data_IF_504909293180
#
_entry.id   IF_504909293180
#
_cell.length_a   1.000
_cell.length_b   1.000
_cell.length_c   1.000
_cell.angle_alpha   90.00
_cell.angle_beta   90.00
_cell.angle_gamma   90.00
#
_symmetry.space_group_name_H-M   'P 1'
#
loop_
_entity.id
_entity.type
_entity.pdbx_description
1 polymer ?
#
# COMPACT_ATOMS: atom_id res chain seq x y z
N UNK A 1 -7.00 2.84 -11.99
CA UNK A 1 -7.41 1.58 -12.98
C UNK A 1 -7.19 0.02 -12.41
N UNK A 2 -8.04 -0.45 -12.83
CA UNK A 2 -7.92 -1.90 -12.27
C UNK A 2 -7.30 -2.87 -12.54
N UNK A 3 -5.83 -3.81 -12.21
CA UNK A 3 -5.34 -4.75 -12.39
C UNK A 3 -5.67 -6.40 -12.02
N UNK A 4 -5.08 -7.41 -12.71
CA UNK A 4 -5.34 -8.49 -11.90
C UNK A 4 -3.94 -8.88 -11.85
N UNK A 5 -3.61 -10.09 -11.25
CA UNK A 5 -2.23 -10.60 -11.26
C UNK A 5 -2.51 -12.16 -10.58
N UNK A 6 -1.36 -13.15 -11.08
CA UNK A 6 -1.48 -14.60 -10.48
C UNK A 6 -0.63 -14.54 -9.27
N UNK A 7 -1.04 -15.31 -8.34
CA UNK A 7 0.37 -15.41 -7.09
C UNK A 7 0.48 -16.68 -6.94
N UNK A 8 1.49 -17.57 -6.74
CA UNK A 8 1.77 -18.94 -6.07
C UNK A 8 0.99 -19.71 -5.64
N UNK A 9 0.04 -20.36 -5.12
CA UNK A 9 -0.49 -20.94 -4.14
C UNK A 9 0.58 -20.93 -2.75
N UNK A 10 -0.32 -20.80 -1.70
CA UNK A 10 0.61 -20.94 -0.18
C UNK A 10 -0.42 -21.14 0.70
N UNK A 11 -0.47 -22.27 0.97
CA UNK A 11 -1.13 -22.54 2.49
C UNK A 11 -1.01 -22.19 3.40
N UNK A 12 0.12 -21.31 3.90
CA UNK A 12 0.68 -20.22 4.70
C UNK A 12 -0.04 -18.82 4.60
N UNK A 13 -1.22 -18.66 3.51
CA UNK A 13 -1.98 -17.70 3.46
C UNK A 13 -0.92 -15.99 3.16
N UNK A 14 0.04 -16.89 2.49
CA UNK A 14 1.16 -15.80 2.11
C UNK A 14 1.72 -15.03 3.29
N UNK A 15 1.81 -15.29 4.48
CA UNK A 15 2.38 -15.02 5.45
C UNK A 15 4.03 -15.28 5.65
N UNK A 16 3.92 -16.49 4.93
CA UNK A 16 5.35 -16.91 4.81
C UNK A 16 5.58 -17.95 4.03
N UNK A 17 6.66 -18.75 3.36
CA UNK A 17 6.94 -19.81 2.58
C UNK A 17 6.44 -20.87 2.95
N UNK A 18 5.36 -21.65 2.22
CA UNK A 18 5.01 -22.99 2.51
C UNK A 18 5.49 -24.38 1.52
N UNK A 19 6.48 -24.02 0.89
CA UNK A 19 7.03 -24.77 -0.13
C UNK A 19 5.80 -25.48 -0.92
N UNK A 20 4.58 -24.96 -0.85
CA UNK A 20 2.81 -25.90 -1.30
C UNK A 20 3.23 -26.23 -3.14
N UNK A 21 3.43 -24.87 -3.63
CA UNK A 21 3.35 -25.21 -4.95
C UNK A 21 4.73 -25.39 -5.76
N UNK A 22 5.66 -26.20 -4.99
CA UNK A 22 6.97 -26.64 -5.70
C UNK A 22 6.20 -27.58 -6.61
N UNK A 23 5.14 -28.68 -6.21
CA UNK A 23 4.68 -29.81 -7.15
C UNK A 23 3.59 -29.26 -8.38
N UNK A 24 3.35 -28.04 -7.74
CA UNK A 24 2.06 -27.26 -8.62
C UNK A 24 2.77 -27.00 -9.69
N UNK A 25 3.81 -25.87 -9.46
CA UNK A 25 3.74 -24.66 -11.10
C UNK A 25 4.76 -26.22 -11.80
N UNK A 26 4.97 -25.49 -13.23
CA UNK A 26 5.46 -26.44 -13.68
C UNK A 26 7.46 -26.27 -13.98
N UNK A 27 7.73 -27.99 -14.46
CA UNK A 27 9.58 -27.81 -14.67
C UNK A 27 9.94 -26.30 -14.90
N UNK A 28 11.34 -25.85 -14.43
CA UNK A 28 11.76 -25.38 -15.05
C UNK A 28 11.41 -23.60 -14.41
N UNK A 29 10.31 -23.69 -13.82
CA UNK A 29 10.02 -22.48 -13.02
C UNK A 29 10.58 -22.04 -11.99
N UNK A 30 10.98 -20.70 -11.46
CA UNK A 30 11.39 -20.26 -10.47
C UNK A 30 10.97 -20.79 -9.59
N UNK A 31 9.59 -20.76 -9.01
CA UNK A 31 9.14 -21.88 -7.96
C UNK A 31 9.75 -23.43 -8.08
N UNK A 32 9.48 -23.96 -9.21
CA UNK A 32 10.82 -25.14 -9.07
C UNK A 32 12.12 -25.23 -9.07
N UNK A 33 12.95 -24.42 -9.28
CA UNK A 33 14.38 -24.84 -9.32
C UNK A 33 14.53 -24.12 -7.42
N UNK A 34 14.15 -23.25 -7.15
CA UNK A 34 14.50 -22.44 -5.81
C UNK A 34 13.49 -23.04 -4.31
N UNK A 35 12.55 -23.26 -4.86
CA UNK A 35 11.24 -23.95 -4.28
C UNK A 35 10.36 -22.97 -3.36
N UNK A 36 10.42 -21.63 -3.26
CA UNK A 36 9.73 -20.67 -3.09
C UNK A 36 9.32 -19.95 -4.11
N UNK A 37 8.47 -18.56 -4.01
CA UNK A 37 8.34 -17.68 -4.89
C UNK A 37 8.44 -15.87 -3.90
N UNK A 38 8.98 -15.23 -4.43
CA UNK A 38 9.13 -13.80 -3.59
C UNK A 38 7.97 -12.95 -3.45
N UNK A 39 6.46 -13.63 -3.69
CA UNK A 39 5.28 -13.19 -2.95
C UNK A 39 4.76 -14.01 -2.00
N UNK A 40 5.62 -14.81 -1.66
CA UNK A 40 4.93 -15.87 0.05
C UNK A 40 5.27 -14.80 0.93
N UNK A 41 5.60 -13.87 1.36
CA UNK A 41 5.35 -12.70 2.27
C UNK A 41 4.18 -12.02 2.43
N UNK A 42 3.60 -11.85 1.20
CA UNK A 42 2.96 -10.50 0.54
C UNK A 42 2.09 -10.07 1.37
N UNK A 43 1.67 -10.76 2.23
CA UNK A 43 0.53 -10.36 3.40
C UNK A 43 0.85 -10.35 4.90
N UNK A 44 2.35 -10.55 5.17
CA UNK A 44 3.10 -10.43 6.18
C UNK A 44 3.10 -9.02 6.67
N UNK A 45 1.83 -8.66 7.77
CA UNK A 45 1.55 -7.49 8.52
C UNK A 45 2.34 -6.89 9.86
N UNK A 46 3.38 -7.72 9.65
CA UNK A 46 4.10 -7.70 11.10
C UNK A 46 5.58 -6.71 10.65
N UNK A 47 5.67 -6.66 9.13
CA UNK A 47 6.63 -5.95 8.55
C UNK A 47 5.93 -4.62 7.86
N UNK A 48 6.23 -3.66 8.39
CA UNK A 48 5.70 -2.51 7.61
C UNK A 48 6.77 -1.68 8.06
N UNK A 49 7.08 -0.39 7.26
CA UNK A 49 7.96 0.49 7.37
C UNK A 49 6.85 1.82 6.87
N UNK A 50 6.78 2.49 8.06
CA UNK A 50 6.19 3.64 7.89
C UNK A 50 4.62 3.49 7.37
N UNK A 51 3.89 2.50 8.04
CA UNK A 51 2.51 2.09 8.33
C UNK A 51 2.70 1.30 6.17
N UNK A 52 3.06 1.04 5.34
CA UNK A 52 3.73 0.66 4.49
C UNK A 52 4.02 -0.96 4.30
N UNK A 53 3.05 -1.73 3.85
CA UNK A 53 3.65 -3.05 3.51
C UNK A 53 4.33 -2.93 1.75
N UNK A 54 5.69 -3.26 2.08
CA UNK A 54 6.85 -3.47 1.10
C UNK A 54 6.80 -4.80 0.33
N UNK A 55 6.59 -5.22 -0.52
CA UNK A 55 6.51 -6.28 -1.15
C UNK A 55 6.54 -6.78 -2.10
N UNK A 56 6.59 -7.81 -3.24
CA UNK A 56 7.11 -8.38 -4.32
C UNK A 56 5.77 -9.28 -5.20
N UNK A 57 5.33 -8.79 -6.51
CA UNK A 57 4.26 -9.31 -6.85
C UNK A 57 4.94 -9.75 -8.79
N UNK A 58 5.38 -10.96 -9.12
CA UNK A 58 5.85 -11.23 -10.30
C UNK A 58 4.83 -10.50 -11.80
N UNK A 59 4.01 -10.36 -11.32
CA UNK A 59 3.18 -10.26 -12.36
C UNK A 59 3.37 -8.04 -13.27
N UNK A 60 3.65 -7.58 -11.38
CA UNK A 60 4.12 -6.08 -11.40
C UNK A 60 5.28 -5.83 -12.35
N UNK A 61 6.47 -7.14 -11.78
CA UNK A 61 7.61 -7.03 -11.71
C UNK A 61 7.48 -6.63 -13.67
N UNK A 62 6.86 -7.80 -14.33
CA UNK A 62 7.17 -7.46 -15.83
C UNK A 62 6.73 -6.38 -16.31
N UNK A 63 6.01 -5.39 -15.81
CA UNK A 63 5.69 -3.97 -15.74
C UNK A 63 6.16 -2.75 -15.56
N UNK A 64 7.05 -3.14 -14.82
CA UNK A 64 7.65 -2.68 -13.43
C UNK A 64 7.94 -0.76 -14.04
N UNK A 65 8.99 -1.23 -15.42
CA UNK A 65 9.22 0.50 -16.06
C UNK A 65 8.28 1.24 -16.41
N UNK A 66 7.11 0.89 -17.03
CA UNK A 66 5.97 1.55 -17.18
C UNK A 66 5.10 1.98 -16.29
N UNK A 67 5.12 1.22 -14.79
CA UNK A 67 4.40 1.34 -13.82
C UNK A 67 4.76 2.60 -12.53
N UNK A 68 6.59 2.51 -13.12
CA UNK A 68 6.97 3.63 -11.91
C UNK A 68 7.51 4.98 -13.46
N UNK A 69 7.09 4.62 -14.66
CA UNK A 69 7.11 5.90 -15.43
C UNK A 69 5.84 6.71 -15.77
N UNK A 70 4.73 5.65 -15.38
CA UNK A 70 3.22 6.38 -15.15
C UNK A 70 2.93 7.00 -13.66
N UNK A 71 4.01 6.51 -12.65
CA UNK A 71 4.28 6.97 -10.94
C UNK A 71 2.64 7.20 -10.51
N UNK A 72 1.51 6.21 -10.95
CA UNK A 72 0.07 6.61 -10.53
C UNK A 72 -0.13 4.84 -9.49
N UNK A 73 -0.85 5.25 -8.59
CA UNK A 73 -1.67 4.17 -7.84
C UNK A 73 -2.56 3.86 -8.41
N UNK A 74 -2.26 2.18 -8.46
CA UNK A 74 -3.63 1.35 -9.05
C UNK A 74 -3.76 0.46 -8.16
N UNK A 75 -5.33 -0.23 -8.40
CA UNK A 75 -6.08 -1.35 -7.50
C UNK A 75 -5.91 -2.46 -8.35
N UNK A 76 -5.28 -3.60 -6.97
CA UNK A 76 -4.51 -5.53 -7.64
C UNK A 76 -5.32 -6.06 -7.35
N UNK A 77 -6.20 -6.89 -7.84
CA UNK A 77 -6.96 -7.57 -7.42
C UNK A 77 -5.62 -9.31 -7.91
N UNK A 78 -6.14 -9.92 -6.73
CA UNK A 78 -4.97 -11.07 -6.65
C UNK A 78 -5.72 -12.53 -6.52
N UNK A 79 -5.40 -13.04 -7.62
CA UNK A 79 -5.54 -14.82 -7.20
C UNK A 79 -4.46 -15.75 -8.05
N UNK A 80 -4.70 -17.04 -7.31
CA UNK A 80 -3.95 -18.18 -6.97
C UNK A 80 -4.20 -19.36 -7.31
N UNK A 81 -3.61 -20.10 -8.51
CA UNK A 81 -4.60 -21.67 -8.72
C UNK A 81 -4.05 -22.86 -7.82
N UNK A 82 -5.12 -23.41 -7.24
CA UNK A 82 -5.56 -24.31 -6.05
C UNK A 82 -4.61 -25.67 -6.39
N UNK A 83 -4.43 -26.73 -5.45
CA UNK A 83 -3.78 -27.80 -5.83
C UNK A 83 -5.18 -28.97 -6.92
N UNK A 84 -6.53 -28.69 -6.32
CA UNK A 84 -7.05 -28.85 -7.74
C UNK A 84 -7.55 -28.28 -8.55
N UNK A 85 -6.38 -27.25 -9.41
CA UNK A 85 -6.64 -26.52 -10.15
C UNK A 85 -7.89 -25.66 -10.58
N UNK A 86 -8.60 -25.40 -9.50
CA UNK A 86 -9.75 -24.60 -9.32
C UNK A 86 -8.60 -22.77 -8.65
N UNK A 87 -9.18 -21.48 -9.68
CA UNK A 87 -8.82 -20.70 -9.54
C UNK A 87 -9.64 -19.97 -8.24
N UNK A 88 -8.70 -19.11 -7.23
CA UNK A 88 -9.46 -18.49 -5.92
C UNK A 88 -8.75 -17.43 -6.23
N UNK A 89 -10.01 -16.31 -6.07
CA UNK A 89 -9.40 -15.03 -5.69
C UNK A 89 -8.85 -14.58 -4.32
N UNK A 90 -7.67 -14.19 -3.83
CA UNK A 90 -7.19 -13.84 -2.82
C UNK A 90 -7.46 -12.80 -1.79
N UNK A 91 -6.93 -11.75 -2.53
CA UNK A 91 -7.52 -10.36 -2.07
C UNK A 91 -7.62 -8.96 -3.43
N UNK A 92 -7.87 -8.06 -2.82
CA UNK A 92 -8.17 -6.69 -3.83
C UNK A 92 -7.63 -5.99 -2.74
N UNK A 93 -6.81 -5.09 -3.37
CA UNK A 93 -5.71 -4.28 -2.95
C UNK A 93 -5.60 -3.21 -3.45
N UNK A 94 -6.14 -2.00 -2.64
CA UNK A 94 -6.77 -0.54 -2.99
C UNK A 94 -5.07 0.28 -3.23
N UNK A 95 -4.93 1.18 -4.53
CA UNK A 95 -4.20 1.92 -4.42
C UNK A 95 -2.64 1.77 -3.89
N UNK A 96 -2.21 0.43 -5.09
CA UNK A 96 -0.92 -0.32 -5.08
C UNK A 96 -0.09 1.15 -5.73
N UNK A 97 1.23 0.72 -4.87
CA UNK A 97 1.93 1.81 -5.62
C UNK A 97 3.15 1.19 -6.20
N UNK A 98 3.93 1.36 -7.21
CA UNK A 98 5.15 1.00 -7.99
C UNK A 98 6.04 1.64 -7.31
N UNK A 99 6.68 0.52 -6.70
CA UNK A 99 8.69 0.89 -6.07
C UNK A 99 9.78 1.32 -7.06
N UNK A 100 9.51 2.29 -6.98
CA UNK A 100 10.93 2.46 -8.09
C UNK A 100 12.46 1.87 -7.12
N UNK A 101 13.74 1.95 -8.14
CA UNK A 101 14.77 0.95 -7.73
C UNK A 101 15.44 1.43 -6.71
N UNK A 102 15.58 2.70 -6.98
CA UNK A 102 16.22 3.13 -5.66
C UNK A 102 15.77 3.33 -4.34
N UNK A 103 14.57 3.40 -4.15
CA UNK A 103 13.87 3.13 -2.57
C UNK A 103 13.59 1.97 -2.71
N UNK A 104 13.63 0.68 -3.29
CA UNK A 104 13.63 -0.68 -3.16
C UNK A 104 14.92 -1.14 -2.82
N UNK A 105 16.03 -0.43 -3.00
CA UNK A 105 17.35 -0.98 -2.53
C UNK A 105 17.37 -0.10 -1.08
N UNK A 106 16.82 0.87 -0.87
CA UNK A 106 17.06 1.54 0.44
C UNK A 106 15.71 0.53 1.22
N UNK A 107 14.94 0.24 0.89
CA UNK A 107 13.99 -0.72 2.12
C UNK A 107 14.46 -2.12 2.34
N UNK A 108 15.30 -2.75 0.68
CA UNK A 108 15.70 -4.04 1.09
C UNK A 108 16.96 -3.76 2.14
N UNK A 109 18.15 -2.68 2.45
CA UNK A 109 18.74 -2.24 3.26
C UNK A 109 18.37 -2.39 4.52
N UNK A 110 16.77 -1.88 4.75
CA UNK A 110 16.06 -1.77 5.68
C UNK A 110 15.54 -3.12 6.46
N UNK A 111 15.28 -3.57 5.72
CA UNK A 111 14.72 -5.25 6.02
C UNK A 111 16.27 -6.18 6.36
N UNK A 112 17.25 -5.55 5.82
CA UNK A 112 18.68 -6.40 6.67
C UNK A 112 18.62 -5.76 7.87
N UNK A 113 18.86 -4.51 7.91
CA UNK A 113 18.87 -3.61 9.41
C UNK A 113 17.73 -4.12 10.58
N UNK A 114 16.82 -4.57 10.22
CA UNK A 114 15.41 -5.10 10.85
C UNK A 114 15.78 -6.42 11.07
N UNK A 115 16.78 -7.30 10.21
CA UNK A 115 16.29 -8.71 10.86
C UNK A 115 15.47 -9.55 10.01
N UNK A 116 15.01 -8.88 9.38
CA UNK A 116 13.36 -8.99 8.61
C UNK A 116 13.96 -10.28 7.18
N UNK A 117 15.52 -9.82 6.19
CA UNK A 117 16.02 -10.38 5.43
C UNK A 117 16.52 -11.24 5.50
N UNK A 118 17.13 -11.71 7.36
CA UNK A 118 17.83 -13.11 7.47
C UNK A 118 16.59 -14.00 7.85
N UNK A 119 15.08 -13.39 8.67
CA UNK A 119 14.11 -14.33 8.57
C UNK A 119 13.85 -14.99 7.45
N UNK A 120 13.61 -14.05 5.90
CA UNK A 120 13.50 -14.69 5.21
C UNK A 120 13.83 -16.09 4.59
N UNK A 121 15.80 -15.51 4.35
CA UNK A 121 16.31 -16.63 4.83
C UNK A 121 16.26 -17.74 5.43
N UNK A 122 15.79 -17.74 6.48
CA UNK A 122 15.78 -19.04 7.17
C UNK A 122 14.40 -19.47 7.43
N UNK A 123 13.33 -18.88 6.93
CA UNK A 123 11.98 -19.03 6.35
C UNK A 123 12.39 -20.06 4.73
N UNK A 124 12.01 -19.61 3.81
CA UNK A 124 13.03 -20.51 3.01
C UNK A 124 13.89 -21.63 3.20
N UNK A 125 14.69 -21.65 4.11
CA UNK A 125 15.87 -23.11 4.28
C UNK A 125 14.64 -24.11 5.26
N UNK A 126 14.01 -23.56 5.83
CA UNK A 126 12.82 -23.79 6.52
C UNK A 126 11.58 -24.92 5.47
N UNK A 127 12.05 -24.70 4.48
CA UNK A 127 10.77 -25.16 3.29
C UNK A 127 11.46 -25.49 2.28
N UNK A 128 12.96 -26.49 2.58
CA UNK A 128 14.08 -26.65 1.88
C UNK A 128 14.59 -26.08 0.14
N UNK A 129 13.95 -24.88 0.51
CA UNK A 129 14.13 -23.82 -0.76
C UNK A 129 16.15 -23.53 -0.53
N UNK A 130 16.10 -23.02 -1.91
CA UNK A 130 17.49 -22.55 -2.00
C UNK A 130 17.21 -20.95 -2.18
N UNK A 131 17.99 -20.87 -1.02
CA UNK A 131 17.92 -19.03 -0.63
C UNK A 131 18.89 -18.28 -1.36
N UNK A 132 19.21 -18.96 -2.26
CA UNK A 132 20.07 -17.99 -3.32
C UNK A 132 19.39 -17.37 -4.39
N UNK A 133 18.23 -17.71 -4.41
CA UNK A 133 17.11 -17.00 -5.47
C UNK A 133 17.10 -15.79 -4.65
N UNK A 134 16.59 -15.50 -3.71
CA UNK A 134 16.76 -14.66 -3.01
C UNK A 134 16.94 -13.34 -3.36
N UNK A 135 16.84 -12.29 -3.99
CA UNK A 135 17.37 -11.44 -4.52
C UNK A 135 18.12 -11.36 -5.73
N UNK A 136 18.20 -12.77 -6.51
CA UNK A 136 19.09 -12.80 -7.58
C UNK A 136 18.71 -12.26 -8.84
N UNK A 137 19.43 -11.41 -9.19
CA UNK A 137 19.34 -9.89 -10.26
C UNK A 137 19.05 -11.03 -11.47
N UNK A 138 19.12 -12.40 -11.83
CA UNK A 138 19.24 -12.83 -13.04
C UNK A 138 17.22 -12.91 -13.24
N UNK A 139 16.70 -12.62 -12.33
CA UNK A 139 15.03 -13.10 -11.96
C UNK A 139 14.35 -11.65 -11.78
N UNK A 140 14.66 -11.08 -10.71
CA UNK A 140 14.69 -10.00 -10.16
C UNK A 140 15.19 -8.76 -9.60
N UNK A 141 15.50 -7.76 -9.86
CA UNK A 141 16.70 -6.88 -9.46
C UNK A 141 15.84 -6.44 -7.86
N UNK A 142 15.21 -6.78 -7.28
CA UNK A 142 14.85 -6.33 -5.68
C UNK A 142 14.07 -7.57 -5.58
N UNK A 143 14.02 -7.74 -4.33
CA UNK A 143 12.83 -8.35 -3.20
C UNK A 143 11.84 -7.44 -2.75
N UNK A 144 11.86 -5.99 -3.58
CA UNK A 144 10.01 -5.31 -3.63
C UNK A 144 10.21 -4.97 -4.89
N UNK A 145 9.18 -4.77 -5.28
CA UNK A 145 8.59 -4.18 -6.10
C UNK A 145 7.21 -2.95 -6.22
N UNK A 146 6.32 -3.51 -5.20
CA UNK A 146 4.83 -2.57 -4.75
C UNK A 146 5.15 -2.74 -3.34
N UNK A 147 4.43 -1.47 -3.27
CA UNK A 147 3.57 -1.50 -1.70
C UNK A 147 2.10 -1.23 -1.34
N UNK A 148 1.60 -0.81 -0.19
CA UNK A 148 0.52 -0.37 -0.52
C UNK A 148 0.21 -0.46 1.44
N UNK A 149 -1.11 0.38 1.86
CA UNK A 149 -1.43 0.23 3.22
C UNK A 149 -2.31 -0.75 3.25
N UNK A 150 -1.95 -1.31 4.38
CA UNK A 150 -2.78 -2.29 5.20
C UNK A 150 -4.22 -2.33 5.16
N UNK A 151 -4.89 -1.38 5.59
CA UNK A 151 -5.69 -0.79 5.33
C UNK A 151 -6.21 -0.64 3.98
N UNK A 152 -5.95 -0.93 2.85
CA UNK A 152 -6.38 -0.98 1.78
C UNK A 152 -6.61 -2.84 1.07
N UNK A 153 -6.47 -3.37 1.74
CA UNK A 153 -6.15 -4.95 1.38
C UNK A 153 -7.56 -5.33 1.83
N UNK A 154 -8.74 -5.94 1.08
CA UNK A 154 -9.28 -6.58 1.63
C UNK A 154 -9.24 -8.44 0.85
N UNK A 155 -9.52 -9.00 1.97
CA UNK A 155 -9.47 -10.40 1.53
C UNK A 155 -10.26 -10.60 1.12
N UNK A 156 -10.99 -12.27 -0.10
CA UNK A 156 -11.58 -12.72 -0.58
C UNK A 156 -11.87 -14.07 0.53
N UNK A 157 -12.84 -14.70 0.72
CA UNK A 157 -13.32 -15.55 1.43
C UNK A 157 -12.69 -16.94 1.01
N UNK A 158 -12.13 -18.27 1.77
CA UNK A 158 -11.69 -19.14 1.35
C UNK A 158 -12.51 -19.57 -0.05
N UNK A 159 -13.40 -19.68 -0.11
CA UNK A 159 -14.67 -20.24 -0.99
C UNK A 159 -14.69 -19.07 -2.16
N UNK A 160 -14.20 -18.12 -2.59
CA UNK A 160 -14.38 -17.21 -3.45
C UNK A 160 -13.47 -17.57 -5.16
N UNK A 161 -14.03 -19.01 -5.35
CA UNK A 161 -13.85 -19.48 -6.33
C UNK A 161 -14.34 -18.66 -7.94
N UNK A 162 -13.35 -18.74 -8.78
CA UNK A 162 -13.85 -18.71 -10.14
C UNK A 162 -15.11 -18.83 -10.53
N UNK A 163 -16.13 -18.63 -11.47
CA UNK A 163 -17.27 -19.34 -11.81
C UNK A 163 -16.85 -19.40 -13.30
N UNK A 164 -17.79 -20.21 -13.51
CA UNK A 164 -17.49 -20.43 -15.75
C UNK A 164 -18.18 -19.29 -15.73
N UNK A 165 -16.91 -18.61 -17.07
CA UNK A 165 -17.21 -17.29 -17.81
C UNK A 165 -16.16 -16.01 -17.10
N UNK A 166 -15.96 -16.46 -15.96
CA UNK A 166 -15.35 -15.49 -15.13
C UNK A 166 -13.65 -15.59 -15.94
N UNK A 167 -13.08 -14.48 -15.97
CA UNK A 167 -12.13 -14.31 -17.24
C UNK A 167 -10.69 -14.59 -16.59
N UNK A 168 -10.32 -15.24 -15.15
CA UNK A 168 -9.50 -15.48 -14.49
C UNK A 168 -9.09 -16.88 -14.61
N UNK A 169 -10.10 -17.84 -15.59
CA UNK A 169 -10.45 -19.10 -16.38
C UNK A 169 -9.27 -18.91 -17.48
N UNK A 170 -9.07 -18.43 -17.52
CA UNK A 170 -8.22 -18.15 -18.95
C UNK A 170 -6.81 -17.65 -18.56
N UNK A 171 -6.42 -17.38 -17.61
CA UNK A 171 -5.22 -16.39 -17.02
C UNK A 171 -4.42 -17.60 -16.21
N UNK A 172 -3.03 -17.60 -16.92
CA UNK A 172 -2.28 -18.82 -16.69
C UNK A 172 -1.09 -18.32 -16.29
N UNK A 173 -0.46 -17.20 -16.70
CA UNK A 173 0.85 -16.48 -16.53
C UNK A 173 0.79 -16.14 -15.66
N UNK A 174 2.32 -15.63 -14.78
CA UNK A 174 2.71 -14.63 -13.82
C UNK A 174 3.03 -13.03 -14.70
N UNK A 175 1.69 -12.36 -14.77
CA UNK A 175 1.64 -11.32 -15.52
C UNK A 175 0.65 -10.07 -14.88
N UNK A 176 0.81 -8.73 -15.16
CA UNK A 176 -0.59 -7.76 -14.87
C UNK A 176 -1.79 -7.90 -15.92
N UNK A 177 -2.73 -8.03 -15.84
CA UNK A 177 -3.61 -7.96 -16.80
C UNK A 177 -4.56 -6.20 -16.32
N UNK A 178 -4.94 -5.91 -17.11
CA UNK A 178 -5.73 -5.04 -17.15
C UNK A 178 -7.36 -5.57 -17.50
N UNK A 179 -8.38 -5.16 -16.36
CA UNK A 179 -9.40 -5.86 -16.29
C UNK A 179 -10.00 -4.86 -17.32
N UNK A 180 -10.40 -3.94 -17.30
CA UNK A 180 -10.92 -3.19 -18.34
C UNK A 180 -10.93 -3.63 -19.24
N UNK A 181 -9.75 -4.17 -19.92
CA UNK A 181 -9.41 -4.66 -21.15
C UNK A 181 -9.85 -6.36 -21.23
N UNK A 182 -10.41 -6.82 -20.21
CA UNK A 182 -10.91 -7.89 -20.06
C UNK A 182 -11.91 -8.38 -20.32
N UNK A 183 -12.53 -7.13 -19.78
CA UNK A 183 -14.17 -7.15 -19.84
C UNK A 183 -14.45 -6.83 -21.27
N UNK A 184 -13.75 -5.77 -21.78
CA UNK A 184 -14.35 -5.23 -23.37
C UNK A 184 -13.95 -6.64 -24.34
N UNK A 185 -13.93 -7.85 -24.12
CA UNK A 185 -13.95 -9.20 -25.08
C UNK A 185 -15.19 -9.98 -24.69
N UNK A 186 -15.94 -9.48 -23.54
CA UNK A 186 -16.94 -10.10 -23.70
C UNK A 186 -17.82 -9.07 -23.84
N UNK A 187 -18.84 -9.33 -24.84
CA UNK A 187 -20.05 -8.03 -25.04
C UNK A 187 -21.13 -9.30 -24.29
N UNK A 188 -21.74 -8.84 -22.70
CA UNK A 188 -22.74 -8.56 -22.45
C UNK A 188 -22.98 -7.06 -21.34
N UNK A 189 -23.52 -6.11 -21.28
CA UNK A 189 -24.67 -5.70 -20.15
C UNK A 189 -24.16 -5.66 -19.19
N UNK A 190 -23.81 -3.95 -18.56
CA UNK A 190 -24.89 -3.24 -17.38
C UNK A 190 -24.21 -3.24 -15.96
N UNK A 191 -24.11 -1.99 -15.79
CA UNK A 191 -24.07 -1.17 -14.63
C UNK A 191 -22.99 -1.38 -13.42
N UNK A 192 -22.44 -0.52 -13.44
CA UNK A 192 -21.58 0.00 -12.29
C UNK A 192 -22.48 -0.48 -10.86
N UNK A 193 -21.98 -1.46 -10.12
CA UNK A 193 -21.96 -2.40 -9.23
C UNK A 193 -22.00 -1.17 -8.08
N UNK A 194 -22.68 -0.42 -7.47
CA UNK A 194 -22.74 0.10 -6.35
C UNK A 194 -23.10 -1.13 -4.93
N UNK A 195 -22.08 -0.95 -3.84
CA UNK A 195 -21.80 -2.43 -3.27
C UNK A 195 -23.09 -2.14 -2.38
N UNK A 196 -23.93 -3.37 -2.28
CA UNK A 196 -24.75 -3.50 -1.18
C UNK A 196 -23.97 -3.64 0.09
N UNK A 197 -24.12 -3.53 1.36
CA UNK A 197 -23.75 -3.90 2.76
C UNK A 197 -23.83 -5.23 2.68
N UNK A 198 -23.32 -5.94 3.29
CA UNK A 198 -23.67 -7.13 4.17
C UNK A 198 -24.36 -7.36 5.36
N UNK A 199 -25.24 -7.55 5.42
CA UNK A 199 -26.05 -7.83 6.85
C UNK A 199 -25.71 -9.13 7.83
N UNK A 200 -24.79 -9.92 7.25
CA UNK A 200 -24.44 -10.85 8.00
C UNK A 200 -22.94 -10.24 9.25
N UNK A 201 -23.34 -10.61 10.27
CA UNK A 201 -22.42 -10.35 11.20
C UNK A 201 -20.78 -11.22 10.11
N UNK A 202 -19.65 -9.98 10.95
CA UNK A 202 -18.55 -10.46 10.93
C UNK A 202 -17.91 -11.76 11.60
N UNK A 203 -17.25 -12.88 10.75
CA UNK A 203 -17.03 -14.32 11.18
C UNK A 203 -15.57 -13.43 13.03
N UNK A 204 -16.33 -13.95 13.98
CA UNK A 204 -15.54 -13.74 15.01
C UNK A 204 -14.31 -14.72 15.70
N UNK A 205 -13.44 -14.64 14.28
CA UNK A 205 -12.04 -15.42 14.67
C UNK A 205 -11.21 -14.92 14.94
N UNK A 206 -11.05 -14.21 16.30
CA UNK A 206 -9.65 -13.73 17.08
C UNK A 206 -8.85 -13.37 15.86
N UNK A 207 -8.48 -12.44 15.09
CA UNK A 207 -7.03 -12.46 14.35
C UNK A 207 -6.35 -11.36 15.49
N UNK A 208 -4.73 -11.61 15.93
CA UNK A 208 -4.07 -10.71 16.41
C UNK A 208 -3.94 -9.41 15.52
N UNK A 209 -4.52 -7.95 15.96
CA UNK A 209 -4.10 -6.86 15.78
C UNK A 209 -3.01 -6.44 16.68
N UNK A 210 -1.36 -7.27 16.26
CA UNK A 210 -0.57 -6.48 17.16
C UNK A 210 -0.30 -4.95 16.75
N UNK A 211 -0.73 -3.97 18.15
CA UNK A 211 -0.19 -2.86 17.49
C UNK A 211 1.01 -2.42 16.83
N UNK A 212 0.65 -1.06 16.16
CA UNK A 212 1.67 -0.83 15.54
C UNK A 212 2.79 -0.26 16.21
N UNK A 213 4.13 -1.10 15.21
CA UNK A 213 5.35 -1.11 15.71
C UNK A 213 5.74 0.42 15.73
N UNK A 214 6.77 0.79 16.59
CA UNK A 214 7.52 2.44 16.52
C UNK A 214 7.36 2.86 14.96
N UNK A 215 7.04 3.59 14.59
CA UNK A 215 7.05 4.12 12.77
C UNK A 215 8.22 4.62 12.28
N UNK A 216 8.78 4.31 11.78
CA UNK A 216 10.18 4.54 11.21
C UNK A 216 9.73 4.88 9.65
N UNK A 217 9.85 6.55 9.65
CA UNK A 217 9.56 7.13 8.88
C UNK A 217 9.85 6.90 7.32
N UNK A 218 9.05 6.66 5.94
CA UNK A 218 9.80 6.77 4.83
C UNK A 218 10.77 7.79 4.40
N UNK A 219 11.75 7.18 2.86
CA UNK A 219 12.36 8.23 2.71
C UNK A 219 11.43 9.54 1.93
N UNK A 220 10.29 9.05 1.45
CA UNK A 220 9.19 10.10 0.91
C UNK A 220 8.39 10.88 1.69
N UNK A 221 8.24 10.53 2.85
CA UNK A 221 7.44 10.64 3.99
C UNK A 221 8.50 12.18 4.63
N UNK A 222 9.97 11.90 4.70
CA UNK A 222 10.84 12.71 5.06
C UNK A 222 11.42 13.72 4.29
N UNK A 223 11.51 13.39 2.82
CA UNK A 223 11.10 13.90 2.09
C UNK A 223 10.55 15.36 1.43
N UNK A 224 9.09 15.02 2.19
CA UNK A 224 8.14 15.81 2.21
C UNK A 224 8.38 17.19 3.11
N UNK A 225 8.83 16.51 4.03
CA UNK A 225 9.18 17.11 5.34
C UNK A 225 10.02 17.91 5.14
N UNK A 226 11.27 17.58 5.13
CA UNK A 226 12.32 18.58 4.34
C UNK A 226 11.64 19.84 3.83
N UNK A 227 11.49 19.26 2.47
CA UNK A 227 11.04 20.02 1.60
C UNK A 227 10.00 21.40 2.22
N UNK A 228 8.95 20.61 2.94
CA UNK A 228 8.04 21.68 3.25
C UNK A 228 8.59 22.86 4.48
N UNK A 229 9.20 22.06 5.45
CA UNK A 229 9.78 22.93 6.47
C UNK A 229 10.94 24.29 5.67
N UNK A 230 11.48 24.13 4.51
CA UNK A 230 12.28 25.17 3.96
C UNK A 230 11.68 25.75 2.95
N UNK A 231 10.14 25.62 2.61
CA UNK A 231 9.32 26.40 1.96
C UNK A 231 8.58 27.35 3.10
N UNK A 232 8.03 26.75 4.26
CA UNK A 232 7.86 27.30 5.38
C UNK A 232 8.43 28.18 6.06
N UNK A 233 9.49 27.99 6.55
CA UNK A 233 10.54 28.93 6.72
C UNK A 233 10.78 30.10 5.87
N UNK A 234 10.83 30.31 4.66
CA UNK A 234 10.56 31.48 3.88
C UNK A 234 9.26 31.95 3.63
N UNK A 235 8.04 31.36 3.54
CA UNK A 235 6.64 31.95 3.92
C UNK A 235 6.50 32.69 4.91
N UNK A 236 7.19 32.01 6.06
CA UNK A 236 7.08 32.88 7.65
C UNK A 236 8.20 32.90 8.02
N UNK A 237 9.12 33.87 8.08
CA UNK A 237 10.39 34.29 8.65
C UNK A 237 10.79 34.38 10.11
N UNK A 238 9.40 35.29 10.44
CA UNK A 238 9.20 35.63 12.31
C UNK A 238 8.60 34.55 12.67
N UNK A 239 8.10 33.38 12.29
CA UNK A 239 6.94 32.45 12.54
C UNK A 239 8.05 31.48 13.74
N UNK A 240 7.83 30.49 14.59
CA UNK A 240 8.25 29.42 14.92
C UNK A 240 7.65 28.55 14.48
N UNK A 241 8.80 27.61 13.17
CA UNK A 241 8.35 26.52 12.72
C UNK A 241 9.21 25.42 13.19
N UNK A 242 8.28 24.33 13.68
CA UNK A 242 8.54 23.20 14.45
C UNK A 242 8.27 22.09 13.89
N UNK A 243 8.66 20.63 13.69
CA UNK A 243 8.38 19.30 13.64
C UNK A 243 8.80 18.85 14.53
N UNK A 244 7.69 17.20 14.10
CA UNK A 244 7.71 16.29 15.08
C UNK A 244 7.23 16.60 16.84
N UNK A 245 7.05 17.47 16.73
CA UNK A 245 6.68 18.07 18.51
C UNK A 245 5.10 17.70 18.86
N UNK A 246 5.20 16.77 19.73
CA UNK A 246 3.82 16.44 20.42
C UNK A 246 3.20 15.55 19.31
N UNK A 247 3.84 14.99 18.57
CA UNK A 247 3.35 14.07 17.61
C UNK A 247 2.78 14.32 16.03
N UNK A 248 3.10 16.12 16.06
CA UNK A 248 2.79 16.41 15.25
C UNK A 248 3.75 16.80 13.59
N UNK A 249 3.62 16.17 12.95
CA UNK A 249 4.64 16.38 11.50
C UNK A 249 5.43 17.83 11.29
N UNK A 250 4.25 18.81 10.77
CA UNK A 250 5.07 20.38 11.09
C UNK A 250 3.64 21.07 11.82
N UNK A 251 4.52 22.25 12.35
CA UNK A 251 3.49 23.09 13.07
C UNK A 251 4.47 24.52 12.66
N UNK A 252 3.11 25.46 12.57
CA UNK A 252 3.83 27.09 12.40
C UNK A 252 2.98 27.71 13.67
N UNK A 253 3.92 28.68 14.32
CA UNK A 253 3.02 29.26 14.90
C UNK A 253 3.23 30.79 14.87
N UNK A 254 2.42 32.10 14.26
CA UNK A 254 2.60 33.46 13.56
C UNK A 254 1.80 33.59 14.94
N UNK A 255 2.02 35.33 15.07
CA UNK A 255 1.33 36.08 15.96
C UNK A 255 -0.45 35.74 16.02
N UNK A 256 -0.74 35.15 14.88
CA UNK A 256 -2.25 35.15 14.48
C UNK A 256 -2.83 34.00 14.56
N UNK A 257 -2.40 33.01 14.12
CA UNK A 257 -3.15 31.82 14.52
C UNK A 257 -1.58 30.78 14.30
N UNK A 258 -2.34 29.11 14.58
CA UNK A 258 -1.72 28.19 14.71
C UNK A 258 -2.27 27.47 13.21
N UNK A 259 -0.59 26.83 12.73
CA UNK A 259 -0.90 26.26 12.06
C UNK A 259 -0.52 24.80 11.70
N UNK A 260 -1.33 23.43 11.35
CA UNK A 260 -1.15 22.46 11.86
C UNK A 260 -0.85 21.84 10.64
N UNK A 261 0.08 20.94 10.46
CA UNK A 261 0.44 20.06 8.89
C UNK A 261 0.55 18.96 9.24
N UNK A 262 -0.36 17.99 8.52
CA UNK A 262 -0.05 16.84 8.65
C UNK A 262 0.08 15.86 7.15
N UNK A 263 1.26 15.18 7.40
CA UNK A 263 1.78 15.12 5.81
C UNK A 263 1.10 13.05 5.87
N UNK A 264 1.01 12.69 4.27
CA UNK A 264 1.25 11.68 3.97
C UNK A 264 1.69 11.51 2.88
N UNK A 265 2.68 10.17 2.38
CA UNK A 265 3.79 10.02 1.75
C UNK A 265 2.31 9.51 0.05
N UNK A 266 1.37 8.88 0.54
CA UNK A 266 0.34 8.24 -0.83
C UNK A 266 0.53 8.85 -1.69
N UNK A 267 0.37 8.30 -3.14
CA UNK A 267 0.22 8.74 -4.85
C UNK A 267 -1.47 9.35 -4.79
N UNK A 268 -2.45 8.56 -3.81
CA UNK A 268 -3.65 8.81 -3.99
C UNK A 268 -4.30 10.01 -3.35
N UNK A 269 -4.92 11.69 -3.44
CA UNK A 269 -4.80 12.42 -3.06
C UNK A 269 -6.19 11.70 -1.86
N UNK A 270 -7.24 11.21 -1.86
CA UNK A 270 -7.95 10.45 -1.36
C UNK A 270 -7.99 9.91 -0.37
N UNK A 271 -6.55 9.27 -0.41
CA UNK A 271 -6.07 7.89 0.42
C UNK A 271 -5.56 9.12 1.85
N UNK A 272 -4.43 10.12 1.07
CA UNK A 272 -3.87 10.90 1.90
C UNK A 272 -5.34 11.97 2.64
N UNK A 273 -6.00 12.41 2.20
CA UNK A 273 -6.93 13.13 2.84
C UNK A 273 -7.56 12.00 4.04
N UNK A 274 -7.86 10.91 4.12
CA UNK A 274 -8.19 9.53 4.71
C UNK A 274 -7.45 9.44 5.80
N UNK A 275 -5.82 9.46 5.88
CA UNK A 275 -5.66 9.12 6.74
C UNK A 275 -5.17 9.58 7.54
N UNK A 276 -4.77 11.37 7.13
CA UNK A 276 -4.96 12.78 7.49
C UNK A 276 -5.77 13.17 8.28
N UNK A 277 -6.60 13.26 7.98
CA UNK A 277 -7.57 13.68 8.78
C UNK A 277 -8.18 13.02 10.18
N UNK A 278 -7.92 11.98 10.86
CA UNK A 278 -8.54 11.64 12.18
C UNK A 278 -7.29 12.24 12.93
N UNK A 279 -5.97 12.22 12.52
CA UNK A 279 -4.35 12.87 13.21
C UNK A 279 -4.81 13.73 13.39
N UNK A 280 -5.28 14.55 12.22
CA UNK A 280 -4.84 16.19 12.04
C UNK A 280 -6.27 16.90 13.30
N UNK A 281 -7.72 16.21 13.46
CA UNK A 281 -8.28 16.40 14.28
C UNK A 281 -8.12 15.90 15.70
N UNK A 282 -7.46 15.43 15.84
CA UNK A 282 -7.40 14.63 17.09
C UNK A 282 -6.21 16.11 17.72
N UNK A 283 -5.14 16.36 17.22
CA UNK A 283 -4.42 17.29 17.62
C UNK A 283 -5.23 18.96 17.47
N UNK A 284 -6.29 19.71 16.73
CA UNK A 284 -6.48 19.98 16.79
C UNK A 284 -7.48 20.33 17.88
N UNK A 285 -8.46 19.42 17.96
CA UNK A 285 -9.71 19.30 18.89
C UNK A 285 -9.52 18.26 20.16
N UNK A 286 -8.69 17.40 20.49
CA UNK A 286 -8.70 16.32 21.99
C UNK A 286 -8.66 17.34 23.27
N UNK A 287 -9.52 17.15 24.41
CA UNK A 287 -9.68 18.10 24.92
C UNK A 287 -8.35 18.69 25.76
N UNK A 288 -7.29 17.90 25.98
CA UNK A 288 -6.56 17.72 26.62
C UNK A 288 -4.83 18.77 26.05
N UNK A 289 -5.50 19.01 24.66
CA UNK A 289 -4.75 20.57 23.60
C UNK A 289 -5.50 21.62 24.07
N UNK A 290 -4.51 22.69 24.61
CA UNK A 290 -5.54 24.04 24.31
C UNK A 290 -4.31 24.73 23.74
N UNK A 291 -5.17 25.52 22.49
CA UNK A 291 -4.63 25.73 21.42
C UNK A 291 -5.50 27.85 21.87
N UNK A 292 -4.50 28.07 22.00
CA UNK A 292 -4.84 30.04 22.54
C UNK A 292 -4.94 30.79 21.02
N UNK A 293 -4.64 30.27 20.08
CA UNK A 293 -4.29 30.62 18.77
C UNK A 293 -5.41 30.47 17.73
N UNK A 294 -6.41 30.83 16.93
CA UNK A 294 -6.96 30.38 15.57
C UNK A 294 -6.54 28.95 15.48
N UNK A 295 -6.70 28.30 14.61
CA UNK A 295 -6.53 26.94 14.17
C UNK A 295 -6.22 27.54 12.53
N UNK A 296 -5.31 26.52 12.13
CA UNK A 296 -5.56 26.49 10.45
C UNK A 296 -4.91 25.16 10.29
N UNK A 297 -5.37 23.87 9.42
CA UNK A 297 -5.30 22.62 9.42
C UNK A 297 -5.27 22.29 7.82
N UNK A 298 -3.58 22.11 7.48
CA UNK A 298 -3.25 21.52 6.12
C UNK A 298 -3.12 19.94 6.55
N UNK A 299 -3.66 19.18 5.67
CA UNK A 299 -3.36 18.12 5.15
C UNK A 299 -2.00 18.11 3.53
N UNK A 300 -1.02 17.35 3.99
CA UNK A 300 -0.10 17.61 3.39
C UNK A 300 -0.18 16.36 1.94
N UNK A 301 0.21 16.39 1.02
CA UNK A 301 0.13 14.87 -0.11
C UNK A 301 1.53 15.98 -0.90
N UNK A 302 1.64 15.03 -1.82
CA UNK A 302 3.15 15.07 -3.00
C UNK A 302 1.92 15.05 -4.30
N UNK A 303 0.90 15.07 -4.37
CA UNK A 303 -0.17 14.94 -5.67
C UNK A 303 -1.12 16.08 -5.29
N UNK A 304 -1.41 16.62 -6.39
CA UNK A 304 -2.58 17.64 -6.65
C UNK A 304 -3.74 16.76 -6.55
N UNK A 305 -4.98 17.41 -6.17
CA UNK A 305 -6.20 16.74 -5.85
C UNK A 305 -6.79 16.97 -7.22
N UNK A 306 -7.65 15.74 -7.33
CA UNK A 306 -8.52 15.32 -8.58
C UNK A 306 -9.73 15.99 -8.40
N UNK A 307 -10.63 16.72 -9.25
CA UNK A 307 -12.34 17.45 -9.52
C UNK A 307 -12.45 16.60 -8.20
N UNK A 308 -12.75 15.46 -8.23
CA UNK A 308 -13.38 14.93 -7.33
C UNK A 308 -12.94 14.60 -6.16
N UNK A 309 -12.00 14.60 -5.66
CA UNK A 309 -11.07 15.30 -4.11
C UNK A 309 -11.13 16.13 -3.67
N UNK A 310 -11.58 17.50 -4.78
CA UNK A 310 -11.46 18.42 -3.93
C UNK A 310 -12.86 18.77 -3.38
N UNK A 311 -14.11 18.29 -4.58
CA UNK A 311 -15.69 18.22 -4.19
C UNK A 311 -15.48 17.47 -2.75
N UNK A 312 -14.69 16.25 -2.86
CA UNK A 312 -14.61 15.53 -1.27
C UNK A 312 -14.25 16.43 -0.24
N UNK A 313 -13.30 17.18 -0.57
CA UNK A 313 -12.67 18.21 0.83
C UNK A 313 -13.47 19.01 1.07
N UNK A 314 -14.10 19.75 -0.11
CA UNK A 314 -14.66 20.86 0.16
C UNK A 314 -15.91 20.56 0.76
N UNK A 315 -16.78 19.60 0.74
CA UNK A 315 -17.48 18.91 1.48
C UNK A 315 -17.49 18.89 2.70
N UNK A 316 -16.02 18.32 3.41
CA UNK A 316 -15.87 18.19 4.26
C UNK A 316 -15.69 19.59 5.16
N UNK A 317 -15.12 20.61 4.44
CA UNK A 317 -14.88 21.64 4.90
C UNK A 317 -15.92 22.82 5.32
N UNK A 318 -17.00 22.46 4.29
CA UNK A 318 -18.23 23.53 4.11
C UNK A 318 -19.41 22.72 5.63
N UNK A 319 -19.21 21.45 4.82
CA UNK A 319 -20.14 20.45 6.51
C UNK A 319 -19.96 20.54 7.51
N UNK A 320 -18.79 20.85 7.83
CA UNK A 320 -18.24 20.49 9.76
C UNK A 320 -17.81 22.06 9.88
N UNK A 321 -17.79 23.42 9.08
CA UNK A 321 -17.13 24.26 9.14
C UNK A 321 -15.55 24.29 9.47
N UNK A 322 -15.08 23.07 9.20
CA UNK A 322 -13.40 22.58 9.43
C UNK A 322 -12.39 23.98 8.78
N UNK A 323 -11.68 24.55 9.56
CA UNK A 323 -10.49 25.40 8.92
C UNK A 323 -9.48 24.06 7.95
N UNK A 324 -9.75 23.61 7.14
CA UNK A 324 -8.73 22.57 6.77
C UNK A 324 -8.62 22.72 5.23
N UNK A 325 -7.58 22.54 4.52
CA UNK A 325 -6.78 22.85 3.64
C UNK A 325 -6.09 21.69 3.10
N UNK A 326 -5.78 21.48 1.63
CA UNK A 326 -4.92 20.57 0.93
C UNK A 326 -3.77 21.16 0.37
N UNK A 327 -2.30 20.88 0.99
CA UNK A 327 -1.22 21.36 0.14
C UNK A 327 -0.30 20.49 -0.04
N UNK A 328 0.17 20.74 -1.86
CA UNK A 328 1.30 20.01 -2.33
C UNK A 328 2.19 20.14 -1.70
N UNK A 329 3.25 19.12 -2.08
CA UNK A 329 4.72 19.31 -1.99
C UNK A 329 5.39 17.96 -2.59
N UNK A 330 5.49 18.94 -3.39
CA UNK A 330 6.37 17.80 -4.66
C UNK A 330 7.79 17.21 -4.60
N UNK A 331 8.30 16.16 -4.36
CA UNK A 331 9.02 15.46 -3.94
C UNK A 331 9.77 14.43 -5.17
#
# INVERSE_FOLDING_TARGET
MHKIARIAYNSNEWQKPSGSARKLEAKNTYYSQYGFGHEEWLFRSEWLIDGWRYTFVQGVNKSRRKLIEEGKPFDLTLFTIQPDKKRRYVASIRDVECVEVQQAAEVVARFKKLGWYQSMLDEIEAVNGNFSGLGDGEYADSIVNVRFRQENVRRFGPKAYAKSGDPILELNRYQLFDIDKIEKGVEKSGQKVARKGSTEPPTTRSFIRRATSAVECTPEHALIQKRLMSELKLEYPEALVESERDFIDVSVTTKKELILFEIKSDLEPRTVIRQALGQILEYAYHPNRKHLLPLRLVIVGRRPLTSLDKTYLDHLTTTFSLPLTYRVVQV
#
